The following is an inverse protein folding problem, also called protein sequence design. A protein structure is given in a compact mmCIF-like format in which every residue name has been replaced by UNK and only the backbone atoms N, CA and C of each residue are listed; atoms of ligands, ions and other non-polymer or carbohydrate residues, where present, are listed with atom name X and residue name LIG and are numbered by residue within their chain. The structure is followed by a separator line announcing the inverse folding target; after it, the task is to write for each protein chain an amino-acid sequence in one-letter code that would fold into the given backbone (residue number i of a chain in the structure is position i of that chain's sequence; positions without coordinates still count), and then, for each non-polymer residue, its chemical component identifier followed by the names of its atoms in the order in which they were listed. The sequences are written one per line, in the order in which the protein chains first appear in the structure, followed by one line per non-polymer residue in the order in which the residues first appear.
data_IF_563416018478
#
_entry.id   IF_563416018478
#
_cell.length_a   1.000
_cell.length_b   1.000
_cell.length_c   1.000
_cell.angle_alpha   90.00
_cell.angle_beta   90.00
_cell.angle_gamma   90.00
#
_symmetry.space_group_name_H-M   'P 1'
#
loop_
_entity.id
_entity.type
_entity.pdbx_description
1 polymer ?
#
# COMPACT_ATOMS: atom_id res chain seq x y z
N UNK A 1 19.57 20.79 -22.56
CA UNK A 1 18.21 20.78 -22.82
C UNK A 1 17.68 20.53 -21.42
N UNK A 2 16.69 21.07 -20.50
CA UNK A 2 16.46 21.02 -19.33
C UNK A 2 14.92 20.26 -19.67
N UNK A 3 14.86 18.87 -19.57
CA UNK A 3 13.05 18.27 -19.37
C UNK A 3 12.96 19.15 -18.82
N UNK A 4 11.46 19.55 -18.80
CA UNK A 4 10.79 19.55 -17.68
C UNK A 4 10.78 18.89 -16.63
N UNK A 5 11.08 18.78 -15.31
CA UNK A 5 10.76 17.41 -14.28
C UNK A 5 8.99 17.70 -14.23
N UNK A 6 8.86 16.55 -14.96
CA UNK A 6 7.05 16.28 -15.36
C UNK A 6 6.96 16.03 -14.10
N UNK A 7 6.39 16.70 -13.55
CA UNK A 7 5.43 16.31 -12.13
C UNK A 7 5.33 14.95 -11.66
N UNK A 8 6.42 13.91 -10.75
CA UNK A 8 5.81 12.62 -10.88
C UNK A 8 4.51 12.46 -10.71
N UNK A 9 3.49 11.57 -11.21
CA UNK A 9 1.98 11.59 -11.09
C UNK A 9 2.32 10.74 -9.46
N UNK A 10 1.41 11.63 -8.54
CA UNK A 10 1.17 10.53 -7.25
C UNK A 10 -0.24 10.26 -7.25
N UNK A 11 -0.49 9.14 -7.24
CA UNK A 11 -2.00 8.18 -7.08
C UNK A 11 -1.99 8.12 -5.62
N UNK A 12 -3.33 8.41 -4.59
CA UNK A 12 -3.48 7.93 -3.42
C UNK A 12 -4.53 7.39 -3.70
N UNK A 13 -4.31 5.68 -3.20
CA UNK A 13 -5.55 4.81 -2.95
C UNK A 13 -5.77 4.54 -1.94
N UNK A 14 -6.92 4.66 -1.52
CA UNK A 14 -8.11 4.73 -0.40
C UNK A 14 -8.79 3.18 -0.25
N UNK A 15 -8.25 2.18 0.50
CA UNK A 15 -9.13 0.88 0.37
C UNK A 15 -10.42 0.74 0.54
N UNK A 16 -11.56 -0.01 0.05
CA UNK A 16 -12.60 0.00 0.80
C UNK A 16 -13.18 -1.44 0.97
N UNK A 17 -13.63 -1.48 2.33
CA UNK A 17 -13.68 -2.75 3.09
C UNK A 17 -14.41 -3.81 2.69
N UNK A 18 -14.50 -4.84 1.62
CA UNK A 18 -14.65 -5.67 0.69
C UNK A 18 -14.31 -6.78 0.58
N UNK A 19 -14.28 -8.18 0.93
CA UNK A 19 -13.87 -9.17 0.22
C UNK A 19 -13.82 -9.69 -1.19
N UNK A 20 -13.26 -9.31 -2.37
CA UNK A 20 -12.99 -9.26 -3.36
C UNK A 20 -12.26 -7.88 -4.09
N UNK A 21 -12.23 -6.78 -3.16
CA UNK A 21 -11.82 -5.63 -3.86
C UNK A 21 -10.51 -5.60 -3.50
N UNK A 22 -9.70 -6.14 -2.28
CA UNK A 22 -8.36 -5.91 -1.72
C UNK A 22 -6.87 -6.55 -3.65
N UNK A 23 -7.49 -7.66 -3.73
CA UNK A 23 -6.56 -7.98 -5.09
C UNK A 23 -6.53 -7.46 -6.19
N UNK A 24 -7.45 -6.78 -6.83
CA UNK A 24 -7.70 -5.82 -8.12
C UNK A 24 -7.01 -4.65 -7.51
N UNK A 25 -7.24 -4.00 -6.28
CA UNK A 25 -6.78 -2.53 -5.91
C UNK A 25 -5.24 -2.87 -5.45
N UNK A 26 -4.74 -3.79 -4.95
CA UNK A 26 -3.16 -4.18 -5.09
C UNK A 26 -2.60 -4.45 -6.46
N UNK A 27 -3.56 -4.92 -7.65
CA UNK A 27 -2.93 -4.83 -8.56
C UNK A 27 -2.95 -3.96 -9.37
N UNK A 28 -3.61 -2.95 -9.19
CA UNK A 28 -3.99 -1.38 -9.80
C UNK A 28 -2.51 -0.57 -9.01
N UNK A 29 -2.55 -0.95 -7.94
CA UNK A 29 -1.46 0.25 -7.36
C UNK A 29 -0.28 -0.56 -8.13
N UNK A 30 0.08 -1.85 -8.47
CA UNK A 30 1.52 -1.99 -8.86
C UNK A 30 1.72 -1.62 -10.73
N UNK A 31 0.52 -2.08 -11.60
CA UNK A 31 0.30 -1.33 -12.56
C UNK A 31 0.43 0.13 -12.86
N UNK A 32 -0.09 0.88 -11.35
CA UNK A 32 0.35 2.45 -11.49
C UNK A 32 1.80 2.44 -11.61
N UNK A 33 2.63 1.68 -10.26
CA UNK A 33 3.88 2.28 -9.74
C UNK A 33 4.40 1.61 -11.18
N UNK A 34 4.14 0.62 -11.66
CA UNK A 34 5.58 0.41 -13.23
C UNK A 34 5.43 1.32 -14.67
N UNK A 35 4.13 2.07 -14.08
CA UNK A 35 4.13 3.17 -15.31
C UNK A 35 4.88 4.65 -14.71
N UNK A 36 5.23 4.24 -13.95
CA UNK A 36 6.00 5.83 -12.87
C UNK A 36 5.51 6.71 -12.13
N UNK A 37 4.46 6.43 -11.76
CA UNK A 37 3.82 6.59 -10.57
C UNK A 37 3.64 6.54 -8.86
N UNK A 38 3.98 7.56 -8.59
CA UNK A 38 4.02 7.14 -7.45
C UNK A 38 2.84 6.83 -6.70
N UNK A 39 2.97 5.72 -5.74
CA UNK A 39 1.28 5.08 -5.66
C UNK A 39 1.30 4.94 -3.75
N UNK A 40 0.81 5.69 -3.18
CA UNK A 40 0.32 6.05 -1.81
C UNK A 40 -0.82 4.95 -1.61
N UNK A 41 -0.45 3.67 -0.94
CA UNK A 41 -1.56 2.65 -0.66
C UNK A 41 -2.42 3.08 0.83
N UNK A 42 -3.45 3.44 1.00
CA UNK A 42 -3.73 3.60 2.49
C UNK A 42 -5.18 2.42 2.45
N UNK A 43 -4.92 1.87 3.68
CA UNK A 43 -5.94 1.44 4.36
C UNK A 43 -6.48 2.04 5.78
N UNK A 44 -7.35 1.47 6.54
CA UNK A 44 -7.90 2.14 7.40
C UNK A 44 -6.94 1.07 8.70
N UNK A 45 -7.46 1.46 10.17
CA UNK A 45 -6.89 0.91 11.13
C UNK A 45 -7.14 -0.66 11.25
N UNK A 46 -8.66 -0.14 11.05
CA UNK A 46 -9.62 -1.90 11.37
C UNK A 46 -8.83 -2.81 9.98
N UNK A 47 -8.64 -2.31 8.89
CA UNK A 47 -7.66 -3.19 7.94
C UNK A 47 -6.91 -4.02 8.31
N UNK A 48 -5.63 -2.93 8.94
CA UNK A 48 -5.00 -2.91 9.52
C UNK A 48 -4.23 -4.15 10.44
N UNK A 49 -5.50 -3.99 11.58
CA UNK A 49 -5.76 -5.08 12.41
C UNK A 49 -6.44 -5.81 12.54
N UNK A 50 -7.56 -6.17 11.71
CA UNK A 50 -8.08 -7.43 10.90
C UNK A 50 -7.18 -8.49 9.76
N UNK A 51 -6.20 -7.84 9.22
CA UNK A 51 -5.24 -8.30 8.38
C UNK A 51 -4.19 -8.86 9.15
N UNK A 52 -3.57 -7.75 10.59
CA UNK A 52 -2.96 -8.62 11.69
C UNK A 52 -3.17 -9.62 12.11
N UNK A 53 -4.26 -9.46 12.77
CA UNK A 53 -4.86 -11.01 13.87
C UNK A 53 -5.13 -12.11 12.68
N UNK A 54 -5.17 -12.05 11.43
CA UNK A 54 -4.90 -13.54 10.21
C UNK A 54 -3.39 -13.55 9.95
N UNK A 55 -2.84 -12.71 10.32
CA UNK A 55 -1.41 -12.64 10.15
C UNK A 55 -0.30 -13.31 11.51
N UNK A 56 -0.59 -12.59 12.78
CA UNK A 56 -0.29 -12.65 14.31
C UNK A 56 -0.36 -14.22 14.43
N UNK A 57 -0.56 -15.08 13.90
CA UNK A 57 -0.17 -16.33 14.14
C UNK A 57 1.83 -16.58 13.85
N UNK A 58 1.58 -15.13 13.52
CA UNK A 58 3.69 -15.66 13.00
C UNK A 58 4.22 -14.53 14.72
N UNK A 59 4.08 -13.21 14.45
CA UNK A 59 4.79 -12.81 15.84
C UNK A 59 4.20 -11.53 16.33
N UNK A 60 3.70 -11.50 17.19
CA UNK A 60 3.40 -10.17 18.39
C UNK A 60 4.53 -8.64 17.95
N UNK A 61 4.80 -8.56 16.70
CA UNK A 61 5.02 -6.95 16.82
C UNK A 61 4.57 -5.76 15.48
N UNK A 62 4.53 -4.61 16.56
CA UNK A 62 3.61 -3.95 15.92
C UNK A 62 4.77 -3.55 13.79
N UNK A 63 3.40 -4.54 12.93
CA UNK A 63 4.47 -4.17 11.63
C UNK A 63 4.08 -2.50 11.09
N UNK A 64 5.63 -2.24 11.09
CA UNK A 64 5.92 -0.53 10.16
C UNK A 64 4.74 -0.93 9.03
N UNK A 65 5.33 0.60 8.44
CA UNK A 65 4.54 0.94 7.00
C UNK A 65 5.57 0.03 6.20
N UNK A 66 6.74 -0.06 6.26
CA UNK A 66 8.00 -0.64 5.36
C UNK A 66 7.72 -2.30 5.16
N UNK A 67 7.55 -2.92 6.34
CA UNK A 67 6.94 -4.30 6.28
C UNK A 67 5.82 -4.53 5.66
N UNK A 68 4.83 -3.36 5.86
CA UNK A 68 3.46 -3.64 5.34
C UNK A 68 3.55 -3.52 3.73
N UNK A 69 4.60 -2.38 3.07
CA UNK A 69 4.56 -2.31 1.71
C UNK A 69 5.70 -3.90 1.53
N UNK A 70 6.06 -4.64 2.20
CA UNK A 70 7.00 -5.97 1.51
C UNK A 70 5.69 -7.03 1.74
N UNK A 71 5.10 -6.86 2.72
CA UNK A 71 3.92 -8.23 2.95
C UNK A 71 2.74 -7.62 1.58
N UNK A 72 2.28 -6.91 1.40
CA UNK A 72 1.30 -6.28 0.63
C UNK A 72 1.85 -6.64 -0.99
N UNK A 73 3.30 -6.19 -1.47
CA UNK A 73 3.80 -5.88 -2.52
C UNK A 73 4.87 -6.02 -2.76
N UNK A 74 5.49 -7.71 -2.87
CA UNK A 74 6.67 -8.39 -2.32
C UNK A 74 7.55 -7.70 -3.41
N UNK A 75 8.83 -8.01 -3.45
CA UNK A 75 9.75 -7.42 -4.92
C UNK A 75 9.72 -5.87 -5.36
N UNK A 76 8.24 -5.10 -5.04
CA UNK A 76 7.97 -3.94 -4.92
C UNK A 76 8.96 -2.85 -5.37
N UNK A 77 10.05 -2.82 -4.09
CA UNK A 77 10.94 -2.04 -3.51
C UNK A 77 12.21 -2.53 -4.62
N UNK A 78 12.53 -4.04 -4.97
CA UNK A 78 13.66 -4.18 -5.56
C UNK A 78 13.51 -4.17 -7.06
N UNK A 79 11.88 -4.25 -7.51
CA UNK A 79 11.73 -3.10 -9.17
C UNK A 79 12.13 -2.51 -9.06
N UNK A 80 12.25 -1.13 -8.32
CA UNK A 80 12.39 -0.30 -8.41
C UNK A 80 11.15 0.74 -8.08
N UNK A 81 10.10 -0.10 -8.21
CA UNK A 81 8.38 0.83 -7.47
C UNK A 81 8.38 1.59 -6.25
N UNK A 82 8.01 2.58 -6.74
CA UNK A 82 7.67 3.58 -5.30
C UNK A 82 6.12 3.78 -5.18
N UNK A 83 6.12 2.78 -4.01
CA UNK A 83 4.79 1.95 -3.44
C UNK A 83 5.12 2.30 -2.13
N UNK A 84 4.22 3.28 -1.54
CA UNK A 84 4.11 3.83 0.03
C UNK A 84 3.02 3.24 0.58
N UNK A 85 2.96 2.85 2.25
CA UNK A 85 2.18 2.38 2.54
C UNK A 85 1.72 3.32 4.03
N UNK A 86 0.40 3.80 4.03
CA UNK A 86 0.14 4.13 5.17
C UNK A 86 -1.42 3.53 5.83
N UNK A 87 -1.96 4.25 7.23
CA UNK A 87 -3.09 3.70 7.66
C UNK A 87 -3.58 5.00 7.83
N UNK A 88 -5.30 5.28 8.30
CA UNK A 88 -6.00 6.33 8.29
C UNK A 88 -6.89 5.57 9.45
N UNK A 89 -7.43 6.46 10.35
CA UNK A 89 -8.23 6.44 11.22
C UNK A 89 -9.51 6.14 11.00
N UNK A 90 -10.17 5.21 11.12
CA UNK A 90 -11.54 4.74 10.60
C UNK A 90 -12.57 5.48 11.73
N UNK A 91 -11.94 6.15 12.77
CA UNK A 91 -13.17 6.48 13.62
C UNK A 91 -13.85 5.86 14.43
N UNK A 92 -13.43 4.26 14.74
CA UNK A 92 -13.88 3.76 15.67
C UNK A 92 -12.77 3.63 17.21
N UNK A 93 -13.22 3.64 18.47
CA UNK A 93 -12.38 3.93 19.49
C UNK A 93 -11.68 3.09 19.92
#
# INVERSE_FOLDING_TARGET
MAEADAAKAHAIMVQFLFQGHITPFSHLALALASKGCTVTYVQTEFQQYQMKSRAASAHHHQLSNEEAVDLFFPGARESGLDIRYTTISDGFP
#
